data_IF_422154737058
#
_entry.id   IF_422154737058
#
_cell.length_a   1.000
_cell.length_b   1.000
_cell.length_c   1.000
_cell.angle_alpha   90.00
_cell.angle_beta   90.00
_cell.angle_gamma   90.00
#
_symmetry.space_group_name_H-M   'P 1'
#
loop_
_entity.id
_entity.type
_entity.pdbx_description
1 polymer ?
#
# COMPACT_ATOMS: atom_id res chain seq x y z
N UNK A 1 11.84 15.64 -3.01
CA UNK A 1 11.56 13.58 -3.46
C UNK A 1 10.42 13.61 -3.08
N UNK A 2 9.43 12.80 -4.56
CA UNK A 2 8.24 12.63 -4.17
C UNK A 2 8.18 11.20 -3.50
N UNK A 3 7.13 10.65 -2.90
CA UNK A 3 7.59 9.29 -2.46
C UNK A 3 6.37 8.80 -2.94
N UNK A 4 6.33 7.67 -4.04
CA UNK A 4 5.50 6.88 -4.84
C UNK A 4 5.39 5.35 -4.95
N UNK A 5 4.54 5.10 -5.38
CA UNK A 5 4.39 3.16 -5.15
C UNK A 5 3.79 3.16 -6.87
N UNK A 6 5.01 2.11 -7.76
CA UNK A 6 4.26 1.67 -8.94
C UNK A 6 5.49 2.30 -9.48
N UNK A 7 5.88 3.19 -9.46
CA UNK A 7 6.85 4.14 -10.20
C UNK A 7 7.90 4.66 -9.85
N UNK A 8 9.23 4.73 -9.93
CA UNK A 8 10.29 5.30 -10.26
C UNK A 8 9.91 7.18 -10.02
N UNK A 9 10.71 7.29 -8.93
CA UNK A 9 10.47 8.85 -8.74
C UNK A 9 10.93 9.82 -9.11
N UNK A 10 12.22 9.25 -10.03
CA UNK A 10 12.65 10.54 -11.00
C UNK A 10 12.72 9.83 -12.38
N UNK A 11 12.05 8.88 -12.41
CA UNK A 11 11.69 8.66 -14.28
C UNK A 11 10.76 8.15 -14.84
N UNK A 12 9.81 8.40 -16.12
CA UNK A 12 8.61 8.27 -15.82
C UNK A 12 8.00 7.34 -16.71
N UNK A 13 9.04 6.37 -17.17
CA UNK A 13 8.59 5.40 -17.58
C UNK A 13 9.02 3.65 -16.91
N UNK A 14 8.61 4.17 -16.32
CA UNK A 14 9.81 2.60 -15.31
C UNK A 14 8.19 2.52 -13.90
N UNK A 15 7.27 1.94 -14.55
CA UNK A 15 6.07 1.24 -13.96
C UNK A 15 5.93 0.32 -13.62
N UNK A 16 5.39 0.00 -12.23
CA UNK A 16 5.16 -1.26 -11.98
C UNK A 16 4.28 -2.08 -13.05
N UNK A 17 3.95 -3.47 -13.24
CA UNK A 17 3.20 -3.92 -13.94
C UNK A 17 2.98 -5.26 -13.34
N UNK A 18 1.29 -5.09 -12.68
CA UNK A 18 0.69 -5.95 -11.82
C UNK A 18 -0.48 -5.40 -10.78
N UNK A 19 -0.53 -5.96 -9.71
CA UNK A 19 -1.63 -5.91 -8.64
C UNK A 19 -1.10 -5.49 -7.64
N UNK A 20 -1.21 -4.23 -6.90
CA UNK A 20 -0.80 -3.86 -5.65
C UNK A 20 -2.06 -4.08 -5.17
N UNK A 21 -2.61 -4.58 -3.51
CA UNK A 21 -3.26 -4.48 -2.79
C UNK A 21 -3.28 -3.83 -1.98
N UNK A 22 -2.18 -3.87 -0.70
CA UNK A 22 -2.02 -3.03 0.37
C UNK A 22 -0.91 -2.86 0.84
N UNK A 23 -0.56 -1.92 1.10
CA UNK A 23 0.99 -0.91 1.07
C UNK A 23 1.11 -0.59 2.31
N UNK A 24 2.20 -0.41 2.88
CA UNK A 24 2.22 -0.35 5.38
C UNK A 24 3.69 -0.01 5.23
N UNK A 25 4.07 0.94 5.56
CA UNK A 25 5.59 1.18 6.27
C UNK A 25 5.72 1.46 7.66
N UNK A 26 6.91 1.10 8.17
CA UNK A 26 6.81 0.98 9.58
C UNK A 26 7.93 1.92 9.87
N UNK A 27 8.28 2.42 10.73
CA UNK A 27 9.23 3.69 10.90
C UNK A 27 10.10 2.95 11.82
N UNK A 28 10.19 1.12 12.13
CA UNK A 28 10.61 0.68 13.64
C UNK A 28 10.85 -0.93 12.28
N UNK A 29 12.11 -1.19 13.05
CA UNK A 29 12.64 -2.68 12.16
C UNK A 29 11.38 -3.45 12.99
N UNK A 30 10.20 -4.37 12.22
CA UNK A 30 9.59 -5.45 12.10
C UNK A 30 10.53 -6.63 12.30
N UNK A 31 11.27 -6.96 12.36
CA UNK A 31 12.06 -8.18 11.61
C UNK A 31 11.67 -9.77 12.45
N UNK A 32 11.68 -8.99 13.90
CA UNK A 32 11.05 -10.15 14.82
C UNK A 32 9.51 -10.66 14.30
N UNK A 33 8.89 -9.43 13.60
CA UNK A 33 7.36 -9.58 13.71
C UNK A 33 7.04 -10.12 11.94
N UNK A 34 7.73 -10.30 10.92
CA UNK A 34 7.80 -11.08 9.36
C UNK A 34 6.66 -12.03 9.47
N UNK A 35 6.25 -12.66 10.22
CA UNK A 35 5.48 -13.80 10.09
C UNK A 35 3.96 -13.34 10.15
N UNK A 36 3.69 -12.64 11.21
CA UNK A 36 2.94 -12.06 11.88
C UNK A 36 2.52 -11.18 10.76
N UNK A 37 2.83 -10.16 10.21
CA UNK A 37 2.54 -9.67 9.29
C UNK A 37 2.34 -10.10 7.95
N UNK A 38 2.95 -11.25 7.44
CA UNK A 38 3.17 -12.13 6.27
C UNK A 38 1.71 -13.02 6.44
N UNK A 39 0.77 -12.90 7.66
CA UNK A 39 0.07 -13.96 7.99
C UNK A 39 -0.45 -15.06 6.97
N UNK A 40 0.66 -15.87 6.25
CA UNK A 40 0.88 -16.76 5.61
C UNK A 40 0.18 -16.39 4.44
N UNK A 41 0.36 -15.06 3.81
CA UNK A 41 -0.14 -14.79 2.46
C UNK A 41 -1.73 -14.29 2.20
N UNK A 42 -2.47 -14.62 3.99
CA UNK A 42 -3.64 -14.20 3.66
C UNK A 42 -4.18 -12.85 3.78
N UNK A 43 -5.07 -11.85 3.08
CA UNK A 43 -5.15 -10.16 3.67
C UNK A 43 -5.53 -10.21 5.04
N UNK A 44 -5.08 -9.38 5.56
CA UNK A 44 -5.76 -8.59 6.93
C UNK A 44 -5.62 -7.15 7.33
N UNK A 45 -6.35 -6.69 8.21
CA UNK A 45 -6.24 -5.53 8.21
C UNK A 45 -4.84 -4.79 9.43
N UNK A 46 -3.83 -4.75 8.70
CA UNK A 46 -2.72 -4.86 9.61
C UNK A 46 -2.43 -3.48 10.32
N UNK A 47 -3.52 -2.27 10.54
CA UNK A 47 -3.85 -1.77 11.93
C UNK A 47 -4.27 -1.84 13.02
N UNK A 48 -4.80 -3.08 13.10
CA UNK A 48 -4.80 -3.85 14.34
C UNK A 48 -3.71 -4.84 14.79
N UNK A 49 -2.79 -4.66 14.29
CA UNK A 49 -1.43 -5.73 14.63
C UNK A 49 -1.28 -4.76 16.37
N UNK A 50 -0.44 -5.00 16.76
CA UNK A 50 -0.13 -4.90 18.37
C UNK A 50 1.17 -4.04 17.84
N UNK A 51 2.30 -3.72 16.39
CA UNK A 51 2.54 -2.93 16.54
C UNK A 51 2.08 -2.35 15.25
N UNK A 52 1.22 -1.35 14.65
CA UNK A 52 0.31 -0.72 13.58
C UNK A 52 1.42 -0.19 12.95
N UNK A 53 1.44 -0.14 11.88
CA UNK A 53 2.43 0.64 10.77
C UNK A 53 2.06 2.05 11.26
N UNK A 54 3.18 3.01 10.43
CA UNK A 54 3.35 4.68 10.68
C UNK A 54 2.28 4.92 9.30
N UNK A 55 2.37 4.14 8.49
CA UNK A 55 1.54 4.26 7.26
C UNK A 55 0.51 3.43 6.57
N UNK A 56 -0.34 3.55 6.14
CA UNK A 56 -1.27 1.92 6.27
C UNK A 56 -2.01 2.29 4.82
N UNK A 57 -1.95 1.70 3.82
CA UNK A 57 -3.23 2.20 2.46
C UNK A 57 -3.80 0.61 1.97
N UNK A 58 -4.87 0.66 2.19
CA UNK A 58 -5.80 -0.26 1.61
C UNK A 58 -6.56 0.01 0.10
N UNK A 59 -5.92 -0.45 -1.12
CA UNK A 59 -6.42 -0.19 -2.09
C UNK A 59 -8.14 -0.69 -2.48
N UNK A 60 -9.01 -0.65 -2.37
CA UNK A 60 -10.11 -0.77 -2.35
C UNK A 60 -11.54 -0.40 -2.69
N UNK A 61 -11.39 0.94 -3.03
CA UNK A 61 -12.35 1.43 -3.20
C UNK A 61 -12.24 2.79 -4.21
N UNK A 62 -10.85 2.94 -4.42
CA UNK A 62 -10.56 4.35 -5.07
C UNK A 62 -9.16 4.00 -5.27
N UNK A 63 -8.82 4.79 -7.24
CA UNK A 63 -7.80 4.67 -7.46
C UNK A 63 -7.44 6.34 -7.63
N UNK A 64 -7.71 7.26 -7.38
CA UNK A 64 -7.93 8.72 -7.47
C UNK A 64 -7.24 9.33 -6.07
N UNK A 65 -8.06 9.04 -4.69
CA UNK A 65 -7.22 9.47 -3.75
C UNK A 65 -6.93 7.69 -2.72
N UNK A 66 -6.29 7.66 -2.17
CA UNK A 66 -6.30 6.34 -1.48
C UNK A 66 -5.10 6.80 0.17
N UNK A 67 -6.78 6.55 0.82
CA UNK A 67 -6.36 7.26 2.63
C UNK A 67 -5.03 6.57 2.81
N UNK A 68 -4.41 7.67 3.86
CA UNK A 68 -3.18 6.68 5.33
C UNK A 68 -4.18 6.28 6.33
N UNK A 69 -4.17 5.41 6.20
CA UNK A 69 -5.34 4.71 7.07
C UNK A 69 -5.10 5.15 9.03
N UNK A 70 -3.63 5.29 8.84
CA UNK A 70 -2.63 5.36 10.19
C UNK A 70 -2.20 6.64 10.46
N UNK A 71 -1.85 7.23 9.21
CA UNK A 71 -1.06 8.74 9.24
C UNK A 71 -2.18 9.64 8.34
N UNK A 72 -1.67 10.87 8.09
CA UNK A 72 -1.99 12.17 7.69
C UNK A 72 -1.80 11.81 5.92
N UNK A 73 -0.81 11.08 5.28
CA UNK A 73 -0.34 10.99 4.10
C UNK A 73 -0.72 10.21 3.04
N UNK A 74 -2.04 10.86 2.63
CA UNK A 74 -3.47 10.03 1.36
C UNK A 74 -2.05 10.12 0.06
N UNK A 75 -2.58 9.08 -0.66
CA UNK A 75 -1.97 8.93 -1.53
C UNK A 75 -2.92 9.55 -3.07
N UNK A 76 -2.24 10.04 -4.47
CA UNK A 76 -2.93 10.82 -5.34
C UNK A 76 -2.40 9.66 -6.50
N UNK A 77 -3.79 9.11 -7.30
CA UNK A 77 -3.40 8.14 -8.32
C UNK A 77 -3.38 8.74 -9.53
N UNK A 78 -2.29 8.42 -10.14
CA UNK A 78 -2.23 9.29 -11.56
C UNK A 78 -2.05 7.72 -12.45
N UNK A 79 -2.77 8.26 -13.72
CA UNK A 79 -2.80 7.37 -14.45
C UNK A 79 -4.11 6.58 -14.99
N UNK A 80 -4.67 6.72 -13.67
CA UNK A 80 -5.73 5.33 -13.33
C UNK A 80 -7.02 5.98 -14.42
N UNK A 81 -8.14 4.59 -14.42
CA UNK A 81 -9.23 4.87 -14.70
C UNK A 81 -10.21 3.67 -13.74
N UNK A 82 -11.22 3.88 -13.72
CA UNK A 82 -12.18 2.94 -12.61
C UNK A 82 -11.85 1.52 -12.54
N UNK A 83 -12.07 1.09 -14.21
CA UNK A 83 -11.60 -0.48 -14.13
C UNK A 83 -10.08 -1.02 -13.78
N UNK A 84 -9.37 -0.06 -13.48
CA UNK A 84 -8.22 -0.39 -12.96
C UNK A 84 -8.66 -0.70 -11.60
N UNK A 85 -9.76 -0.59 -10.52
CA UNK A 85 -9.60 -1.28 -9.31
C UNK A 85 -10.34 -2.35 -9.55
N UNK A 86 -9.49 -4.05 -9.38
CA UNK A 86 -10.15 -4.95 -9.35
C UNK A 86 -10.36 -5.81 -7.97
N UNK A 87 -11.16 -6.59 -8.05
CA UNK A 87 -11.69 -7.24 -6.84
C UNK A 87 -10.52 -8.60 -6.47
N UNK A 88 -9.60 -9.06 -7.41
CA UNK A 88 -8.34 -10.02 -7.18
C UNK A 88 -8.00 -9.63 -5.63
N UNK A 89 -7.51 -10.60 -4.83
CA UNK A 89 -6.87 -10.36 -3.28
C UNK A 89 -5.91 -11.75 -3.60
N UNK A 90 -5.00 -11.80 -2.57
CA UNK A 90 -4.06 -12.63 -2.15
C UNK A 90 -5.32 -13.92 -1.45
#
# INVERSE_FOLDING_TARGET
>A
NVFRIGRASNVHNNYFGGIINQVAIWDTDQTANLATIYNSGAAQDLSLLTVAPAHYYEIESSVTTIADIEGSAPLTGYNFVAGDLVTDTP
#
